data_IF_562986112585
#
_entry.id   IF_562986112585
#
_cell.length_a   1.000
_cell.length_b   1.000
_cell.length_c   1.000
_cell.angle_alpha   90.00
_cell.angle_beta   90.00
_cell.angle_gamma   90.00
#
_symmetry.space_group_name_H-M   'P 1'
#
loop_
_entity.id
_entity.type
_entity.pdbx_description
1 polymer ?
#
# COMPACT_ATOMS: atom_id res chain seq x y z
N UNK A 1 6.23 -45.77 -18.99
CA UNK A 1 6.90 -44.91 -17.99
C UNK A 1 6.65 -43.14 -18.46
N UNK A 2 5.48 -42.75 -18.13
CA UNK A 2 4.86 -41.80 -18.56
C UNK A 2 5.79 -40.70 -17.53
N UNK A 3 6.58 -39.76 -18.22
CA UNK A 3 6.61 -38.77 -17.45
C UNK A 3 6.49 -37.05 -18.23
N UNK A 4 5.50 -36.70 -17.29
CA UNK A 4 4.27 -35.68 -17.74
C UNK A 4 4.85 -34.92 -16.40
N UNK A 5 5.98 -33.37 -17.26
CA UNK A 5 6.41 -32.53 -16.37
C UNK A 5 5.27 -31.35 -16.89
N UNK A 6 4.45 -31.14 -15.76
CA UNK A 6 3.44 -29.88 -16.06
C UNK A 6 3.86 -28.86 -15.53
N UNK A 7 4.94 -28.56 -16.75
CA UNK A 7 5.12 -27.15 -16.50
C UNK A 7 3.84 -26.08 -17.53
N UNK A 8 3.21 -25.67 -16.57
CA UNK A 8 2.39 -24.66 -16.85
C UNK A 8 2.44 -23.28 -16.54
N UNK A 9 3.57 -22.28 -17.03
CA UNK A 9 3.73 -21.12 -16.93
C UNK A 9 2.84 -20.25 -17.57
N UNK A 10 1.73 -19.68 -16.68
CA UNK A 10 0.16 -19.25 -17.32
C UNK A 10 0.56 -17.99 -18.20
N UNK A 11 -0.55 -18.30 -19.24
CA UNK A 11 -0.38 -17.33 -20.04
C UNK A 11 0.14 -15.86 -20.01
N UNK A 12 1.05 -15.15 -20.58
CA UNK A 12 1.55 -13.99 -20.10
C UNK A 12 0.86 -13.06 -20.24
N UNK A 13 0.60 -12.61 -18.82
CA UNK A 13 -0.31 -11.29 -18.16
C UNK A 13 0.12 -9.70 -19.34
N UNK A 14 -1.31 -9.77 -19.90
CA UNK A 14 -1.18 -8.38 -20.42
C UNK A 14 -1.74 -6.99 -19.48
N UNK A 15 -0.67 -6.25 -19.29
CA UNK A 15 -0.77 -5.32 -18.10
C UNK A 15 -1.78 -4.34 -18.46
N UNK A 16 -2.25 -4.03 -20.29
CA UNK A 16 -2.99 -3.13 -20.40
C UNK A 16 -4.57 -3.23 -19.96
N UNK A 17 -4.88 -4.73 -19.70
CA UNK A 17 -6.48 -4.92 -19.20
C UNK A 17 -6.55 -4.87 -18.05
N UNK A 18 -5.70 -4.35 -17.22
CA UNK A 18 -5.72 -3.70 -15.36
C UNK A 18 -5.65 -2.10 -15.15
N UNK A 19 -5.99 -1.79 -14.50
CA UNK A 19 -6.31 0.10 -13.67
C UNK A 19 -5.18 0.01 -13.36
N UNK A 20 -4.78 -0.54 -12.23
CA UNK A 20 -3.99 -0.15 -10.89
C UNK A 20 -2.32 -0.63 -11.01
N UNK A 21 -1.43 -0.10 -10.65
CA UNK A 21 -0.14 -0.14 -11.01
C UNK A 21 0.90 -0.35 -9.44
N UNK A 22 1.73 -0.82 -9.25
CA UNK A 22 2.85 -0.24 -7.62
C UNK A 22 3.74 -0.31 -8.47
N UNK A 23 4.93 1.11 -8.49
CA UNK A 23 5.75 0.65 -9.07
C UNK A 23 7.19 0.93 -7.94
N UNK A 24 7.28 -0.03 -7.72
CA UNK A 24 8.86 -0.01 -6.78
C UNK A 24 9.49 0.29 -7.34
N UNK A 25 11.30 1.04 -6.02
CA UNK A 25 12.09 0.83 -6.28
C UNK A 25 13.24 0.32 -6.96
N UNK A 26 13.88 1.13 -8.46
CA UNK A 26 14.61 -0.23 -9.02
C UNK A 26 13.91 -0.62 -10.39
N UNK A 27 12.67 -0.61 -10.80
CA UNK A 27 11.83 -0.92 -11.76
C UNK A 27 11.56 0.58 -12.66
N UNK A 28 12.22 0.59 -13.87
CA UNK A 28 11.52 1.27 -15.25
C UNK A 28 10.43 1.53 -15.14
N UNK A 29 9.49 2.50 -14.84
CA UNK A 29 8.07 2.81 -15.71
C UNK A 29 7.81 2.46 -16.84
N UNK A 30 7.06 1.74 -17.40
CA UNK A 30 6.78 1.43 -18.60
C UNK A 30 6.10 2.73 -19.44
N UNK A 31 6.52 2.65 -20.49
CA UNK A 31 5.70 3.78 -21.50
C UNK A 31 4.43 4.09 -21.15
N UNK A 32 3.62 2.38 -21.25
CA UNK A 32 2.44 2.76 -21.13
C UNK A 32 1.80 2.87 -20.07
N UNK A 33 2.34 2.94 -18.50
CA UNK A 33 1.63 3.15 -17.45
C UNK A 33 1.11 4.46 -16.83
N UNK A 34 1.87 5.72 -18.02
CA UNK A 34 0.92 7.01 -18.50
C UNK A 34 -0.70 7.22 -18.64
N UNK A 35 -0.68 5.93 -19.24
CA UNK A 35 -2.26 5.65 -19.74
C UNK A 35 -2.80 4.78 -18.44
N UNK A 36 -2.28 4.72 -17.36
CA UNK A 36 -2.95 3.40 -15.98
C UNK A 36 -4.15 4.60 -15.26
N UNK A 37 -5.21 4.28 -15.07
CA UNK A 37 -5.83 5.06 -13.73
C UNK A 37 -5.30 5.43 -12.85
N UNK A 38 -4.64 4.25 -12.00
CA UNK A 38 -3.95 4.25 -10.68
C UNK A 38 -2.20 3.85 -10.77
N UNK A 39 -1.51 4.60 -9.90
CA UNK A 39 -0.25 4.32 -9.88
C UNK A 39 0.47 4.26 -8.39
N UNK A 40 0.48 3.50 -7.71
CA UNK A 40 1.52 3.69 -6.24
C UNK A 40 2.73 3.71 -6.24
N UNK A 41 3.06 4.29 -5.77
CA UNK A 41 4.63 4.80 -6.30
C UNK A 41 5.59 4.62 -4.74
N UNK A 42 6.49 3.65 -4.97
CA UNK A 42 7.60 3.64 -3.47
C UNK A 42 7.92 5.33 -3.67
N UNK A 43 7.42 6.09 -2.59
CA UNK A 43 7.96 7.33 -2.19
C UNK A 43 9.32 7.36 -1.13
N UNK A 44 9.38 6.54 -0.50
CA UNK A 44 10.22 6.40 0.76
C UNK A 44 10.53 5.34 1.84
N UNK A 45 10.56 5.05 2.84
CA UNK A 45 10.77 3.87 4.11
C UNK A 45 11.11 4.85 5.38
N UNK A 46 10.29 4.37 6.05
CA UNK A 46 10.63 4.17 8.19
C UNK A 46 11.27 3.27 8.47
N UNK A 47 12.51 3.03 8.53
CA UNK A 47 13.06 1.75 8.82
C UNK A 47 13.40 1.45 10.30
N UNK A 48 13.18 0.43 10.78
CA UNK A 48 13.50 -0.12 12.02
C UNK A 48 14.27 0.89 13.21
N UNK A 49 15.71 1.12 12.20
CA UNK A 49 16.78 1.61 12.96
C UNK A 49 16.31 2.79 13.97
N UNK A 50 16.65 2.63 15.26
CA UNK A 50 16.57 3.88 16.11
C UNK A 50 16.90 5.39 15.21
N UNK A 51 16.30 6.28 15.38
CA UNK A 51 16.56 7.99 15.28
C UNK A 51 17.21 7.79 13.90
N UNK A 52 16.84 7.21 12.99
CA UNK A 52 16.59 7.32 11.25
C UNK A 52 15.18 7.42 11.17
N UNK A 53 14.74 8.34 10.33
CA UNK A 53 13.37 9.12 10.30
C UNK A 53 13.12 8.65 8.92
N UNK A 54 12.36 9.31 8.31
CA UNK A 54 11.96 9.06 7.13
C UNK A 54 12.95 8.86 6.07
N UNK A 55 13.57 7.85 5.12
CA UNK A 55 14.25 8.12 4.17
C UNK A 55 13.92 8.19 2.96
N UNK A 56 13.70 8.59 2.02
CA UNK A 56 13.12 9.29 0.57
C UNK A 56 14.00 8.55 -0.26
N UNK A 57 13.10 7.54 -1.09
CA UNK A 57 13.94 6.23 -1.88
C UNK A 57 13.69 7.26 -3.87
N UNK A 58 12.97 7.97 -3.95
CA UNK A 58 13.22 8.95 -5.28
C UNK A 58 12.75 10.22 -5.10
N UNK A 59 13.35 10.84 -6.00
CA UNK A 59 13.36 12.20 -6.58
C UNK A 59 11.31 12.52 -6.50
N UNK A 60 10.77 13.67 -7.05
CA UNK A 60 9.32 14.33 -6.93
C UNK A 60 9.17 13.74 -8.81
N UNK A 61 7.74 12.47 -8.68
CA UNK A 61 7.82 12.26 -9.67
C UNK A 61 6.95 13.45 -10.77
N UNK A 62 7.36 13.68 -11.93
CA UNK A 62 6.08 14.24 -12.83
C UNK A 62 5.42 13.55 -13.56
N UNK A 63 4.40 12.83 -13.60
CA UNK A 63 4.05 12.23 -14.61
C UNK A 63 2.31 12.66 -14.74
N UNK A 64 2.13 12.75 -16.35
CA UNK A 64 0.56 13.03 -16.47
C UNK A 64 -0.44 11.72 -16.38
N UNK A 65 -1.58 12.07 -16.39
CA UNK A 65 -2.19 10.69 -16.39
C UNK A 65 -3.11 9.96 -15.22
N UNK A 66 -2.21 9.13 -14.53
CA UNK A 66 -2.65 8.54 -13.48
C UNK A 66 -3.08 9.05 -12.28
N UNK A 67 -3.86 8.61 -11.21
CA UNK A 67 -3.70 9.08 -10.18
C UNK A 67 -2.13 8.51 -9.50
N UNK A 68 -2.00 9.20 -8.49
CA UNK A 68 -0.54 8.58 -7.59
C UNK A 68 -1.41 8.46 -6.27
N UNK A 69 -0.45 7.25 -5.78
CA UNK A 69 -0.70 7.06 -4.37
C UNK A 69 0.98 7.35 -4.02
N UNK A 70 1.10 8.28 -3.08
CA UNK A 70 2.78 8.37 -2.29
C UNK A 70 2.90 6.96 -1.63
N UNK A 71 3.51 6.14 -1.74
CA UNK A 71 3.63 4.77 -0.87
C UNK A 71 4.79 5.04 -0.15
N UNK A 72 4.09 4.63 1.63
CA UNK A 72 5.73 4.85 2.09
C UNK A 72 5.84 3.27 3.02
N UNK A 73 7.24 2.54 2.97
CA UNK A 73 7.02 1.09 3.77
C UNK A 73 7.44 1.76 4.70
N UNK A 74 6.52 1.24 5.96
CA UNK A 74 6.75 1.34 7.38
C UNK A 74 7.54 -0.20 7.91
N UNK A 75 8.36 -0.02 8.89
CA UNK A 75 8.90 -1.30 9.57
C UNK A 75 8.13 -0.90 11.27
N UNK A 76 8.42 0.28 11.39
CA UNK A 76 8.04 0.90 12.35
C UNK A 76 6.73 2.21 13.26
N UNK A 77 5.62 2.08 14.31
CA UNK A 77 4.58 2.46 14.07
C UNK A 77 5.14 3.84 15.05
N UNK A 78 5.98 3.84 15.90
CA UNK A 78 6.65 5.20 16.92
C UNK A 78 7.02 6.20 15.98
N UNK A 79 6.27 6.68 15.32
CA UNK A 79 6.95 7.78 14.56
C UNK A 79 7.12 8.94 15.31
N UNK A 80 8.46 9.61 15.31
CA UNK A 80 8.67 11.16 15.68
C UNK A 80 8.27 11.76 14.79
N UNK A 81 7.83 13.19 15.58
CA UNK A 81 7.13 14.17 14.76
C UNK A 81 7.76 14.57 13.56
N UNK A 82 9.38 14.59 13.29
CA UNK A 82 10.23 14.82 11.81
C UNK A 82 10.04 13.38 10.93
N UNK A 83 9.39 12.40 11.39
CA UNK A 83 8.82 11.36 10.24
C UNK A 83 7.31 12.21 9.68
N UNK A 84 6.73 12.12 11.08
CA UNK A 84 5.24 12.72 10.14
C UNK A 84 5.11 14.43 8.68
N UNK A 85 6.30 15.43 9.66
CA UNK A 85 6.63 16.23 8.87
C UNK A 85 7.34 15.88 7.80
N UNK A 86 8.49 15.14 7.33
CA UNK A 86 8.68 14.72 5.86
C UNK A 86 8.03 14.19 5.26
N UNK A 87 7.10 12.94 6.05
CA UNK A 87 5.70 12.45 4.90
C UNK A 87 4.61 13.42 4.41
N UNK A 88 4.61 14.14 5.33
CA UNK A 88 3.77 15.35 4.93
C UNK A 88 4.31 16.17 4.12
N UNK A 89 5.33 16.66 4.17
CA UNK A 89 6.04 17.52 3.16
C UNK A 89 6.33 16.45 1.41
N UNK A 90 6.46 15.28 2.02
CA UNK A 90 6.73 14.79 0.72
C UNK A 90 5.89 14.87 -0.28
N UNK A 91 4.68 14.75 0.03
CA UNK A 91 3.03 14.90 -0.74
C UNK A 91 2.87 16.36 -0.79
N UNK A 92 2.98 17.43 -0.15
CA UNK A 92 2.62 18.25 -0.64
C UNK A 92 4.04 19.14 -1.75
N UNK A 93 5.42 18.58 -1.94
CA UNK A 93 6.10 18.59 -2.90
C UNK A 93 5.73 17.43 -4.57
N UNK A 94 5.31 16.57 -4.15
CA UNK A 94 4.49 15.69 -5.40
C UNK A 94 3.47 16.59 -5.83
N UNK A 95 2.00 17.08 -4.89
CA UNK A 95 1.08 17.51 -5.09
C UNK A 95 1.73 19.11 -6.18
N UNK A 96 2.58 19.74 -5.87
CA UNK A 96 3.01 20.91 -6.18
C UNK A 96 3.57 20.54 -7.35
N UNK A 97 4.18 19.62 -7.75
CA UNK A 97 4.49 18.99 -9.31
C UNK A 97 4.19 18.95 -9.88
N UNK A 98 2.55 19.38 -10.28
CA UNK A 98 1.65 19.42 -10.65
C UNK A 98 0.63 17.79 -11.21
N UNK A 99 1.53 16.71 -10.03
CA UNK A 99 0.42 15.52 -10.09
C UNK A 99 -0.71 15.21 -9.95
N UNK A 100 -1.42 14.54 -9.79
CA UNK A 100 -2.79 13.92 -9.62
C UNK A 100 -2.67 12.87 -8.32
N UNK A 101 -2.28 13.58 -7.43
CA UNK A 101 -1.60 13.15 -6.06
C UNK A 101 -3.18 13.18 -5.61
N UNK A 102 -3.71 12.07 -5.11
CA UNK A 102 -4.62 10.82 -4.78
C UNK A 102 -4.27 11.10 -2.80
N UNK A 103 -3.23 10.24 -2.39
CA UNK A 103 -2.87 10.61 -0.88
C UNK A 103 -1.81 9.47 -0.52
N UNK A 104 -2.00 9.32 0.71
CA UNK A 104 -0.85 8.51 1.29
C UNK A 104 -1.44 7.52 1.39
N UNK A 105 -0.33 5.81 0.85
CA UNK A 105 -0.63 4.59 1.61
C UNK A 105 0.60 4.40 2.23
N UNK A 106 0.25 3.50 3.17
CA UNK A 106 0.97 2.89 4.38
C UNK A 106 1.50 1.41 3.49
N UNK A 107 2.42 1.20 3.29
CA UNK A 107 2.81 -0.13 3.21
C UNK A 107 3.52 -0.80 4.94
N UNK A 108 2.34 -1.62 5.33
CA UNK A 108 3.12 -1.92 6.41
C UNK A 108 2.54 -3.43 6.80
N UNK A 109 3.82 -4.51 6.96
CA UNK A 109 3.59 -5.52 7.67
C UNK A 109 3.12 -5.82 9.34
N UNK A 110 1.97 -5.57 9.35
CA UNK A 110 1.39 -5.63 10.77
C UNK A 110 1.12 -7.13 10.93
N UNK A 111 1.91 -7.61 11.72
CA UNK A 111 1.67 -9.24 12.18
C UNK A 111 0.37 -8.99 12.67
N UNK A 112 -0.47 -10.20 12.85
CA UNK A 112 -1.87 -10.22 13.18
C UNK A 112 -2.24 -9.57 15.23
N UNK A 113 -1.12 -9.94 16.13
CA UNK A 113 -1.02 -9.36 17.22
C UNK A 113 -0.89 -7.81 17.43
N UNK A 114 -0.21 -7.12 16.43
CA UNK A 114 -0.34 -5.91 16.39
C UNK A 114 -1.19 -5.02 15.67
N UNK A 115 -2.16 -5.45 15.57
CA UNK A 115 -3.79 -4.78 14.44
C UNK A 115 -4.14 -3.22 15.61
N UNK A 116 -4.04 -3.78 16.86
CA UNK A 116 -4.59 -2.47 17.93
C UNK A 116 -3.22 -1.40 17.73
N UNK A 117 -2.20 -1.80 18.34
CA UNK A 117 -1.17 -0.41 17.91
C UNK A 117 -1.18 -0.01 16.67
N UNK A 118 -1.72 -0.53 15.36
CA UNK A 118 -1.43 -0.37 14.14
C UNK A 118 -2.51 0.51 14.33
N UNK A 119 -3.65 -0.33 14.18
CA UNK A 119 -5.00 1.32 14.19
C UNK A 119 -4.84 2.24 15.18
N UNK A 120 -3.90 2.15 16.09
CA UNK A 120 -3.48 3.50 17.03
C UNK A 120 -3.25 4.33 16.17
N UNK A 121 -2.03 4.04 15.56
CA UNK A 121 -1.18 4.66 14.78
C UNK A 121 -1.95 5.27 13.65
N UNK A 122 -2.70 4.77 12.56
CA UNK A 122 -3.76 4.86 11.75
C UNK A 122 -4.56 6.13 11.79
N UNK A 123 -5.31 6.14 13.49
CA UNK A 123 -5.89 6.70 14.17
C UNK A 123 -5.57 8.40 14.15
N UNK A 124 -4.02 8.15 14.91
CA UNK A 124 -2.95 9.78 14.69
C UNK A 124 -2.65 9.76 13.30
N UNK A 125 -2.05 9.37 12.57
CA UNK A 125 -1.76 9.86 10.76
C UNK A 125 -2.90 10.35 10.53
N UNK A 126 -4.01 9.85 10.58
CA UNK A 126 -5.28 10.33 9.79
C UNK A 126 -5.56 11.82 10.35
N UNK A 127 -5.33 12.17 11.74
CA UNK A 127 -5.83 13.47 12.06
C UNK A 127 -4.90 14.43 11.59
N UNK A 128 -3.20 14.02 11.47
CA UNK A 128 -2.44 14.81 10.88
C UNK A 128 -2.28 15.13 9.61
N UNK A 129 -3.21 13.85 8.39
CA UNK A 129 -2.75 14.21 7.23
C UNK A 129 -4.33 14.83 6.96
N UNK A 130 -3.88 16.21 6.04
CA UNK A 130 -4.68 17.08 5.60
C UNK A 130 -6.08 16.11 4.66
N UNK A 131 -7.05 16.17 4.74
CA UNK A 131 -8.41 15.80 4.65
C UNK A 131 -8.49 15.49 2.85
N UNK A 132 -8.13 16.66 2.01
CA UNK A 132 -7.60 16.48 0.82
C UNK A 132 -6.56 15.41 0.22
N UNK A 133 -5.78 14.79 1.29
CA UNK A 133 -5.13 13.71 0.64
C UNK A 133 -6.07 12.42 1.80
N UNK A 134 -6.44 10.86 0.38
CA UNK A 134 -6.84 10.04 1.49
C UNK A 134 -5.90 8.92 1.40
N UNK A 135 -6.25 8.29 2.63
CA UNK A 135 -5.51 7.47 3.41
C UNK A 135 -5.65 6.02 2.90
N UNK A 136 -4.42 5.16 2.35
CA UNK A 136 -4.18 3.85 1.65
C UNK A 136 -3.74 3.27 2.71
N UNK A 137 -3.81 1.78 3.04
CA UNK A 137 -3.19 0.69 3.56
C UNK A 137 -3.09 -0.08 2.51
N UNK A 138 -1.85 -1.11 2.89
CA UNK A 138 -1.78 -2.30 2.83
C UNK A 138 -2.13 -3.29 3.81
N UNK A 139 -2.88 -4.41 3.35
CA UNK A 139 -3.17 -5.47 4.46
C UNK A 139 -3.02 -6.94 4.25
N UNK A 140 -2.27 -7.73 4.95
CA UNK A 140 -2.25 -9.01 5.03
C UNK A 140 -3.54 -9.78 4.95
N UNK A 141 -3.92 -10.90 4.37
CA UNK A 141 -4.86 -11.93 4.97
C UNK A 141 -4.77 -12.49 6.49
N UNK A 142 -4.11 -12.71 7.14
CA UNK A 142 -3.98 -13.02 8.49
C UNK A 142 -5.22 -12.19 9.44
N UNK A 143 -5.06 -11.00 9.11
CA UNK A 143 -5.48 -10.42 10.16
C UNK A 143 -7.20 -10.44 9.85
N UNK A 144 -8.19 -11.27 9.62
CA UNK A 144 -9.54 -11.77 9.51
C UNK A 144 -9.24 -13.60 10.09
N UNK A 145 -8.20 -14.52 9.41
CA UNK A 145 -8.04 -15.72 9.77
C UNK A 145 -7.79 -15.33 11.41
N UNK A 146 -7.40 -14.92 12.01
CA UNK A 146 -6.93 -14.27 13.83
C UNK A 146 -7.71 -13.44 14.30
N UNK A 147 -9.22 -13.42 13.95
CA UNK A 147 -10.01 -12.86 14.54
C UNK A 147 -10.53 -11.41 15.27
N UNK A 148 -10.24 -10.50 14.72
CA UNK A 148 -11.02 -9.10 14.96
C UNK A 148 -11.83 -8.62 13.85
N UNK A 149 -12.85 -9.17 13.71
CA UNK A 149 -13.86 -8.36 12.75
C UNK A 149 -14.26 -6.87 13.17
N UNK A 150 -13.97 -6.64 14.69
CA UNK A 150 -14.34 -5.45 15.13
C UNK A 150 -12.97 -3.96 14.76
N UNK A 151 -11.71 -4.37 14.87
CA UNK A 151 -10.42 -3.96 14.57
C UNK A 151 -10.22 -3.71 12.86
N UNK A 152 -11.04 -4.85 11.98
CA UNK A 152 -10.96 -4.17 10.74
C UNK A 152 -11.83 -3.12 10.16
N UNK A 153 -13.22 -3.26 11.23
CA UNK A 153 -14.26 -2.32 10.59
C UNK A 153 -13.80 -0.78 11.17
N UNK A 154 -13.03 -1.22 12.54
CA UNK A 154 -12.29 0.35 13.01
C UNK A 154 -11.43 0.88 12.05
N UNK A 155 -10.57 0.12 11.59
CA UNK A 155 -10.20 0.06 10.08
C UNK A 155 -10.64 1.17 9.09
N UNK A 156 -11.83 0.50 8.61
CA UNK A 156 -12.27 1.03 8.27
C UNK A 156 -12.92 2.73 8.04
N UNK A 157 -13.37 2.80 9.23
CA UNK A 157 -13.83 4.53 9.60
C UNK A 157 -12.22 5.16 9.34
N UNK A 158 -11.03 4.72 9.32
CA UNK A 158 -9.81 5.26 9.72
C UNK A 158 -9.53 5.81 7.94
N UNK A 159 -9.48 4.63 7.28
CA UNK A 159 -9.06 4.58 5.74
C UNK A 159 -9.89 5.08 4.97
N UNK A 160 -9.04 5.30 3.86
CA UNK A 160 -10.25 5.73 2.63
C UNK A 160 -10.16 4.46 1.83
N UNK A 161 -8.80 3.59 2.21
CA UNK A 161 -8.43 2.19 0.88
C UNK A 161 -7.43 1.27 1.53
N UNK A 162 -8.04 -0.12 1.67
CA UNK A 162 -7.20 -1.22 1.95
C UNK A 162 -6.88 -2.01 0.88
N UNK A 163 -6.25 -1.98 0.58
CA UNK A 163 -4.94 -2.87 -1.10
C UNK A 163 -4.89 -4.50 -0.29
N UNK A 164 -5.79 -5.87 0.04
CA UNK A 164 -5.53 -6.98 0.59
C UNK A 164 -4.09 -7.00 -0.33
N UNK A 165 -3.28 -7.88 0.37
CA UNK A 165 -2.26 -9.05 0.15
C UNK A 165 -2.67 -10.18 0.20
N UNK A 166 -3.05 -10.74 -1.32
CA UNK A 166 -3.49 -12.32 -1.78
C UNK A 166 -2.65 -13.34 -1.77
N UNK A 167 -1.32 -12.90 -1.69
CA UNK A 167 -0.04 -13.60 -1.97
C UNK A 167 1.05 -13.60 -1.00
N UNK A 168 1.85 -14.79 -1.14
CA UNK A 168 2.95 -14.88 -0.12
C UNK A 168 4.45 -15.13 -0.90
N UNK A 169 5.18 -14.44 -0.92
CA UNK A 169 6.49 -14.45 -2.17
C UNK A 169 5.85 -14.74 -3.29
N UNK A 170 5.81 -15.77 -4.08
CA UNK A 170 5.57 -16.13 -5.75
C UNK A 170 4.40 -16.96 -5.71
N UNK A 171 3.30 -17.13 -4.70
CA UNK A 171 2.09 -17.47 -4.73
C UNK A 171 1.00 -17.29 -3.72
N UNK A 172 0.02 -17.13 -4.39
CA UNK A 172 -1.56 -16.96 -3.92
C UNK A 172 -1.91 -17.77 -3.12
N UNK A 173 -2.12 -17.15 -1.98
CA UNK A 173 -2.63 -17.64 -0.38
C UNK A 173 -3.86 -18.44 -0.92
N UNK A 174 -4.15 -20.12 -0.20
CA UNK A 174 -5.54 -20.97 -1.13
C UNK A 174 -6.65 -20.17 -0.08
N UNK A 175 -7.62 -19.94 -0.73
CA UNK A 175 -8.96 -19.47 0.31
C UNK A 175 -9.26 -18.17 0.28
N UNK A 176 -8.37 -17.13 -0.81
CA UNK A 176 -8.82 -15.32 -0.50
C UNK A 176 -9.73 -15.46 -0.58
N UNK A 177 -10.68 -15.84 -2.08
CA UNK A 177 -11.71 -15.06 -2.08
C UNK A 177 -12.95 -15.38 -1.12
N UNK A 178 -13.01 -16.09 -0.04
CA UNK A 178 -14.07 -16.45 0.75
C UNK A 178 -13.17 -15.07 1.62
N UNK A 179 -12.19 -15.03 1.95
CA UNK A 179 -11.50 -13.83 2.99
C UNK A 179 -12.09 -12.62 2.20
N UNK A 180 -12.10 -12.49 0.85
CA UNK A 180 -12.45 -10.92 -0.04
C UNK A 180 -13.52 -11.12 -0.02
N UNK A 181 -14.71 -11.90 -0.11
CA UNK A 181 -16.17 -12.06 0.78
C UNK A 181 -16.16 -11.04 1.97
N UNK A 182 -15.81 -11.94 2.67
CA UNK A 182 -15.95 -11.89 3.92
C UNK A 182 -15.86 -10.06 4.68
N UNK A 183 -14.70 -9.59 3.89
CA UNK A 183 -14.53 -8.12 3.81
C UNK A 183 -15.27 -7.32 3.13
N UNK A 184 -15.82 -7.63 2.47
CA UNK A 184 -16.84 -6.95 1.26
C UNK A 184 -18.31 -7.07 2.04
N UNK A 185 -18.39 -7.69 3.25
CA UNK A 185 -19.37 -7.65 4.17
C UNK A 185 -19.63 -6.54 5.09
N UNK A 186 -17.90 -6.14 5.64
CA UNK A 186 -17.88 -5.04 6.34
C UNK A 186 -18.07 -3.42 6.09
N UNK A 187 -18.34 -3.54 5.03
CA UNK A 187 -18.57 -2.19 4.50
C UNK A 187 -19.76 -2.28 4.00
#
# INVERSE_FOLDING_TARGET
>A
MLAACGTGRGAPVDPRRYEAFFLWPGVKAPDWLDEAGEVYVLAGEVRHRAGRGFVPLRATPRVSGPALWCVVRVERLDWEEGVYLAVLRTLALWEQAGNRLVGLQVDFDAATRGLGRYAEFLADLRRRLPRRWKLSITGLMDWSAGGDAAALAGLGATVDEIVVQTYQGRRTIPGYEVYLTALARLG
#
